data_IF_610950494967
#
_entry.id   IF_610950494967
#
_cell.length_a   1.000
_cell.length_b   1.000
_cell.length_c   1.000
_cell.angle_alpha   90.00
_cell.angle_beta   90.00
_cell.angle_gamma   90.00
#
_symmetry.space_group_name_H-M   'P 1'
#
loop_
_entity.id
_entity.type
_entity.pdbx_description
1 polymer ?
#
# COMPACT_ATOMS: atom_id res chain seq x y z
N UNK A 1 26.97 10.17 15.13
CA UNK A 1 26.57 11.75 14.94
C UNK A 1 24.66 11.68 14.42
N UNK A 2 23.81 12.32 15.14
CA UNK A 2 22.64 12.77 14.39
C UNK A 2 22.93 13.54 13.16
N UNK A 3 22.13 12.82 11.92
CA UNK A 3 21.74 13.43 10.30
C UNK A 3 20.77 14.29 10.68
N UNK A 4 20.50 15.59 11.54
CA UNK A 4 19.24 16.87 10.75
C UNK A 4 18.78 16.93 9.73
N UNK A 5 19.18 16.76 8.55
CA UNK A 5 19.14 16.94 7.09
C UNK A 5 18.73 15.42 7.12
N UNK A 6 18.66 14.57 7.25
CA UNK A 6 18.49 13.03 7.09
C UNK A 6 17.22 13.36 7.15
N UNK A 7 17.04 13.34 8.46
CA UNK A 7 15.36 13.52 9.19
C UNK A 7 14.30 14.48 9.03
N UNK A 8 15.24 15.87 8.34
CA UNK A 8 14.09 16.72 7.93
C UNK A 8 13.67 16.22 6.35
N UNK A 9 14.48 16.15 5.32
CA UNK A 9 14.28 15.40 4.57
C UNK A 9 13.32 13.84 4.60
N UNK A 10 13.43 13.03 5.50
CA UNK A 10 11.99 11.52 5.76
C UNK A 10 10.76 12.34 6.24
N UNK A 11 10.97 13.57 6.79
CA UNK A 11 9.77 13.95 7.35
C UNK A 11 8.95 14.89 6.55
N UNK A 12 9.70 15.74 5.71
CA UNK A 12 9.15 15.95 4.15
C UNK A 12 8.49 15.24 2.96
N UNK A 13 9.03 13.80 3.27
CA UNK A 13 8.70 12.85 2.24
C UNK A 13 7.72 11.67 3.13
N UNK A 14 7.62 11.69 4.32
CA UNK A 14 6.57 11.26 4.69
C UNK A 14 4.92 12.07 4.61
N UNK A 15 5.61 13.36 4.87
CA UNK A 15 3.92 14.40 4.67
C UNK A 15 3.90 14.78 3.21
N UNK A 16 4.20 14.07 2.53
CA UNK A 16 4.32 14.17 0.74
C UNK A 16 3.62 12.79 0.80
N UNK A 17 3.76 11.45 1.05
CA UNK A 17 3.73 10.60 0.97
C UNK A 17 1.87 10.61 1.73
N UNK A 18 1.81 10.91 2.66
CA UNK A 18 0.36 10.84 3.29
C UNK A 18 -0.42 11.46 2.83
N UNK A 19 -0.04 13.22 2.40
CA UNK A 19 -0.97 13.99 1.49
C UNK A 19 -1.53 13.51 -0.17
N UNK A 20 -0.24 13.06 -0.56
CA UNK A 20 -0.61 12.44 -2.24
C UNK A 20 -0.78 11.04 -2.32
N UNK A 21 -0.65 10.12 -1.38
CA UNK A 21 -0.89 8.87 -2.03
C UNK A 21 -1.60 7.94 -0.84
N UNK A 22 -2.10 8.37 0.19
CA UNK A 22 -2.58 7.59 1.14
C UNK A 22 -4.04 8.31 1.22
N UNK A 23 -5.45 7.61 0.91
CA UNK A 23 -6.17 8.01 0.57
C UNK A 23 -7.61 6.90 1.13
N UNK A 24 -8.51 7.80 1.50
CA UNK A 24 -9.70 6.94 2.36
C UNK A 24 -10.70 6.46 0.63
N UNK A 25 -10.39 5.24 0.10
CA UNK A 25 -11.45 4.53 -0.84
C UNK A 25 -11.91 3.06 -0.41
N UNK A 26 -13.21 2.83 -1.03
CA UNK A 26 -14.12 1.40 -0.86
C UNK A 26 -14.39 1.18 0.77
N UNK A 27 -14.10 1.78 1.83
CA UNK A 27 -13.97 1.99 3.19
C UNK A 27 -12.83 1.99 3.96
N UNK A 28 -11.84 1.69 3.11
CA UNK A 28 -10.05 1.13 3.99
C UNK A 28 -9.49 2.48 3.07
N UNK A 29 -8.23 2.60 4.35
CA UNK A 29 -7.55 3.61 3.82
C UNK A 29 -6.26 2.66 3.46
N UNK A 30 -6.26 3.32 2.22
CA UNK A 30 -4.95 3.08 0.78
C UNK A 30 -3.59 3.62 0.72
N UNK A 31 -2.93 3.31 0.54
CA UNK A 31 -1.81 3.47 -0.11
C UNK A 31 -1.61 3.35 -1.75
N UNK A 32 -1.88 4.16 -2.54
CA UNK A 32 -1.67 4.58 -3.80
C UNK A 32 -0.24 3.78 -4.27
N UNK A 33 -0.03 3.18 -5.44
CA UNK A 33 1.35 2.91 -5.99
C UNK A 33 2.32 4.04 -6.47
N UNK A 34 1.33 5.17 -6.57
CA UNK A 34 1.74 6.36 -7.19
C UNK A 34 0.62 7.57 -7.13
N UNK A 35 1.06 8.91 -6.97
CA UNK A 35 -0.15 10.25 -7.03
C UNK A 35 -1.11 9.88 -8.27
N UNK A 36 -0.77 9.72 -9.28
CA UNK A 36 -1.25 9.31 -10.34
C UNK A 36 -1.68 7.76 -11.66
N UNK A 37 -2.72 7.81 -11.72
CA UNK A 37 -3.07 6.42 -12.55
C UNK A 37 -3.38 5.29 -11.59
N UNK A 38 -3.70 5.42 -10.22
CA UNK A 38 -4.17 4.30 -9.57
C UNK A 38 -5.57 4.24 -9.01
N UNK A 39 -5.83 6.08 -8.57
CA UNK A 39 -7.00 6.34 -7.94
C UNK A 39 -8.27 5.76 -9.33
N UNK A 40 -9.71 5.93 -8.15
CA UNK A 40 -11.12 5.15 -8.62
C UNK A 40 -11.09 6.53 -10.08
N UNK A 41 -10.75 7.26 -9.86
CA UNK A 41 -10.77 8.45 -10.95
C UNK A 41 -9.98 8.55 -12.25
N UNK A 42 -8.86 7.49 -11.86
CA UNK A 42 -7.80 7.90 -13.22
C UNK A 42 -7.99 6.10 -13.68
N UNK A 43 -8.43 5.36 -13.57
CA UNK A 43 -8.85 4.03 -14.07
C UNK A 43 -10.43 3.33 -13.81
N UNK A 44 -10.95 2.95 -14.89
CA UNK A 44 -11.90 1.96 -14.42
C UNK A 44 -12.26 1.20 -13.64
N UNK A 45 -11.04 -0.14 -13.31
CA UNK A 45 -11.25 -0.44 -11.96
C UNK A 45 -9.96 -0.23 -10.84
N UNK A 46 -10.28 1.24 -11.33
CA UNK A 46 -9.09 1.93 -9.53
C UNK A 46 -10.48 1.95 -8.48
N UNK A 47 -9.73 1.96 -7.24
CA UNK A 47 -7.99 2.28 -7.04
C UNK A 47 -7.80 0.89 -7.30
N UNK A 48 -6.58 0.74 -7.57
CA UNK A 48 -5.37 -0.24 -7.75
C UNK A 48 -4.36 -0.07 -7.03
N UNK A 49 -4.31 -1.38 -6.15
CA UNK A 49 -2.82 -0.66 -5.13
C UNK A 49 -1.76 -2.17 -5.40
N UNK A 50 -0.61 -2.05 -5.18
CA UNK A 50 0.41 -3.05 -5.04
C UNK A 50 0.90 -3.48 -3.70
N UNK A 51 0.41 -4.70 -3.12
CA UNK A 51 0.11 -4.85 -2.07
C UNK A 51 1.77 -5.21 -1.28
N UNK A 52 2.79 -5.36 -2.27
CA UNK A 52 4.24 -5.10 -1.88
C UNK A 52 4.54 -4.31 -1.19
N UNK A 53 4.08 -2.78 -1.72
CA UNK A 53 4.41 -1.54 -1.41
C UNK A 53 3.83 -1.23 0.65
N UNK A 54 2.74 -2.27 1.25
CA UNK A 54 2.90 -2.51 2.49
C UNK A 54 4.05 -2.68 3.38
N UNK A 55 4.86 -1.36 3.29
CA UNK A 55 6.39 -1.54 4.32
C UNK A 55 5.81 -1.41 5.56
N UNK A 56 5.53 -2.46 6.57
CA UNK A 56 4.75 -2.43 7.92
C UNK A 56 5.49 -1.85 8.86
N UNK A 57 7.34 -2.13 8.36
CA UNK A 57 8.32 -1.40 9.40
C UNK A 57 8.25 -0.50 9.32
N UNK A 58 7.97 0.56 7.89
CA UNK A 58 7.99 1.65 7.88
C UNK A 58 7.02 2.55 8.26
N UNK A 59 6.14 2.24 8.21
CA UNK A 59 4.93 2.76 8.58
C UNK A 59 4.84 3.43 9.94
N UNK A 60 5.14 2.42 11.25
CA UNK A 60 5.50 3.71 12.38
C UNK A 60 6.48 4.37 12.45
N UNK A 61 7.34 4.28 11.52
CA UNK A 61 8.40 5.35 11.40
C UNK A 61 8.15 6.85 10.42
N UNK A 62 7.05 6.74 9.78
CA UNK A 62 6.37 6.89 9.13
C UNK A 62 5.79 8.22 9.87
N UNK A 63 4.88 7.48 10.60
CA UNK A 63 3.79 8.04 11.85
C UNK A 63 4.74 8.63 12.59
N UNK A 64 5.58 8.37 12.94
CA UNK A 64 6.78 9.29 13.99
C UNK A 64 7.34 10.58 13.22
N UNK A 65 7.30 10.60 12.16
CA UNK A 65 7.72 11.53 11.19
C UNK A 65 6.75 12.83 10.37
N UNK A 66 5.96 12.30 10.44
CA UNK A 66 4.69 12.83 9.80
C UNK A 66 3.17 12.42 10.55
N UNK A 67 3.03 13.27 11.63
CA UNK A 67 1.88 12.28 12.73
C UNK A 67 0.89 12.67 12.24
N UNK A 68 0.29 11.13 12.30
CA UNK A 68 -1.47 10.96 11.82
C UNK A 68 -2.14 9.73 11.76
N UNK A 69 -3.59 9.73 12.11
CA UNK A 69 -4.07 8.72 12.76
C UNK A 69 -4.11 7.83 11.47
N UNK A 70 -3.66 7.76 10.08
CA UNK A 70 -4.35 7.57 8.76
C UNK A 70 -2.77 6.51 8.29
N UNK A 71 -2.17 6.37 9.41
CA UNK A 71 -0.79 5.16 9.14
C UNK A 71 -1.32 4.57 10.02
N UNK A 72 -1.87 4.58 11.03
CA UNK A 72 -2.46 3.15 12.11
C UNK A 72 -3.28 2.52 11.06
N UNK A 73 -4.74 3.13 10.25
CA UNK A 73 -5.72 2.50 9.71
C UNK A 73 -5.04 1.82 8.17
N UNK A 74 -4.11 2.75 7.86
CA UNK A 74 -3.30 1.90 6.77
C UNK A 74 -2.86 0.53 6.97
N UNK A 75 -1.98 0.17 7.89
CA UNK A 75 -1.72 -0.88 8.26
C UNK A 75 -2.99 -2.04 8.90
N UNK A 76 -3.83 -1.45 9.51
CA UNK A 76 -4.84 -2.60 9.64
C UNK A 76 -5.88 -2.77 8.56
N UNK A 77 -5.97 -1.54 7.75
CA UNK A 77 -7.18 -1.85 6.71
C UNK A 77 -6.07 -2.87 5.61
N UNK A 78 -4.85 -2.51 5.62
CA UNK A 78 -4.33 -3.35 4.72
C UNK A 78 -4.21 -5.05 4.83
N UNK A 79 -3.72 -4.75 6.39
CA UNK A 79 -3.43 -6.64 6.74
C UNK A 79 -5.45 -6.93 6.49
N UNK A 80 -6.23 -6.26 6.89
CA UNK A 80 -7.59 -6.67 6.42
C UNK A 80 -7.95 -7.25 4.47
N UNK A 81 -7.02 -6.25 4.07
CA UNK A 81 -7.37 -6.36 2.62
C UNK A 81 -6.40 -7.83 2.57
N UNK A 82 -5.37 -7.98 2.81
CA UNK A 82 -4.60 -9.00 2.33
C UNK A 82 -5.08 -10.21 2.60
N UNK A 83 -5.72 -10.52 3.63
CA UNK A 83 -6.18 -11.80 4.00
C UNK A 83 -7.48 -12.05 2.99
N UNK A 84 -8.02 -11.27 2.12
CA UNK A 84 -8.87 -11.57 1.19
C UNK A 84 -8.65 -11.86 -0.13
N UNK A 85 -7.01 -11.32 -0.17
CA UNK A 85 -6.71 -11.43 -1.75
C UNK A 85 -5.85 -12.58 -1.83
N UNK A 86 -7.07 -14.04 -1.89
CA UNK A 86 -6.57 -15.40 -2.45
C UNK A 86 -6.85 -15.68 -3.69
N UNK A 87 -6.13 -15.68 -4.59
CA UNK A 87 -6.16 -15.59 -6.23
C UNK A 87 -6.15 -16.86 -6.87
N UNK A 88 -6.06 -17.89 -7.40
CA UNK A 88 -6.39 -19.18 -7.86
C UNK A 88 -5.63 -20.22 -6.76
N UNK A 89 -5.58 -21.67 -7.07
CA UNK A 89 -5.57 -22.06 -6.26
C UNK A 89 -4.47 -22.68 -5.50
N UNK A 90 -3.56 -21.44 -5.67
CA UNK A 90 -2.54 -21.46 -4.74
C UNK A 90 -3.04 -20.16 -3.15
N UNK A 91 -3.70 -19.80 -3.63
CA UNK A 91 -4.58 -18.98 -2.89
C UNK A 91 -3.20 -17.58 -2.18
N UNK A 92 -2.82 -17.24 -3.55
CA UNK A 92 -1.70 -16.18 -3.42
C UNK A 92 -2.21 -14.66 -3.77
N UNK A 93 -1.53 -13.52 -3.65
CA UNK A 93 -2.36 -12.10 -3.59
C UNK A 93 -1.59 -12.07 -4.97
N UNK A 94 -2.15 -10.97 -5.94
CA UNK A 94 -1.20 -10.77 -7.28
C UNK A 94 -0.96 -9.89 -6.91
N UNK A 95 0.58 -9.14 -8.01
CA UNK A 95 1.45 -8.25 -7.97
C UNK A 95 0.67 -6.65 -7.79
N UNK A 96 -0.58 -6.95 -8.61
CA UNK A 96 -1.46 -5.63 -8.95
C UNK A 96 -2.58 -5.90 -8.66
N UNK A 97 -3.21 -5.46 -7.93
CA UNK A 97 -5.16 -5.75 -7.02
C UNK A 97 -5.88 -4.59 -7.11
N UNK A 98 -7.15 -4.52 -8.36
CA UNK A 98 -8.22 -3.97 -8.59
C UNK A 98 -8.68 -3.80 -6.88
N UNK A 99 -9.40 -2.63 -6.12
CA UNK A 99 -10.26 -2.46 -5.24
C UNK A 99 -11.67 -1.61 -5.62
N UNK A 100 -11.56 -1.73 -7.16
CA UNK A 100 -13.12 -1.26 -7.70
C UNK A 100 -14.18 -2.01 -7.14
N UNK A 101 -14.38 -3.44 -6.58
CA UNK A 101 -15.32 -4.04 -6.14
C UNK A 101 -14.79 -5.05 -4.67
N UNK A 102 -15.01 -6.47 -5.01
CA UNK A 102 -14.07 -7.41 -4.22
C UNK A 102 -12.82 -7.56 -5.16
N UNK A 103 -11.04 -7.96 -4.33
CA UNK A 103 -10.42 -7.83 -4.35
C UNK A 103 -9.87 -8.54 -5.59
N UNK A 104 -9.13 -8.35 -6.66
CA UNK A 104 -9.41 -8.64 -7.96
C UNK A 104 -7.93 -8.93 -8.54
N UNK A 105 -7.40 -9.60 -9.27
CA UNK A 105 -6.12 -8.83 -10.31
C UNK A 105 -6.51 -7.79 -10.91
N UNK A 106 -5.78 -6.92 -10.67
CA UNK A 106 -5.83 -5.68 -11.35
C UNK A 106 -5.96 -6.02 -13.53
N UNK A 107 -6.68 -5.14 -13.95
CA UNK A 107 -7.13 -4.81 -15.44
C UNK A 107 -5.44 -4.47 -16.34
N UNK A 108 -5.13 -4.97 -16.77
CA UNK A 108 -4.08 -4.45 -17.79
C UNK A 108 -2.71 -5.08 -16.93
N UNK A 109 -2.86 -5.96 -15.87
CA UNK A 109 -1.57 -6.65 -15.49
C UNK A 109 -2.01 -7.97 -15.38
N UNK A 110 -0.21 -8.73 -15.35
CA UNK A 110 -0.59 -10.25 -15.59
C UNK A 110 -0.86 -11.16 -14.18
N UNK A 111 -2.05 -11.70 -13.61
CA UNK A 111 -2.35 -12.49 -12.83
C UNK A 111 -1.53 -13.34 -12.31
N UNK A 112 -0.71 -12.59 -11.41
CA UNK A 112 0.77 -13.70 -10.56
C UNK A 112 1.09 -13.52 -9.35
N UNK A 113 1.80 -13.78 -8.81
CA UNK A 113 2.64 -13.49 -7.89
C UNK A 113 3.77 -14.06 -8.06
N UNK A 114 4.93 -12.89 -8.24
CA UNK A 114 5.79 -12.79 -8.82
C UNK A 114 7.23 -12.06 -7.76
N UNK A 115 8.15 -11.22 -8.82
CA UNK A 115 9.15 -9.98 -7.82
C UNK A 115 8.76 -8.71 -7.18
N UNK A 116 7.29 -8.45 -7.11
CA UNK A 116 6.86 -7.36 -6.55
C UNK A 116 6.55 -8.49 -5.30
N UNK A 117 5.33 -9.15 -5.08
CA UNK A 117 4.66 -10.07 -4.34
C UNK A 117 5.02 -10.91 -3.55
N UNK A 118 6.48 -11.25 -4.02
CA UNK A 118 7.41 -11.90 -3.17
C UNK A 118 8.24 -11.20 -1.66
N UNK A 119 7.99 -10.06 -2.03
CA UNK A 119 8.58 -9.03 -0.35
C UNK A 119 6.89 -8.99 0.17
N UNK A 120 6.02 -9.47 -0.12
CA UNK A 120 4.84 -9.63 1.40
C UNK A 120 5.32 -10.44 2.51
N UNK A 121 5.62 -11.59 2.17
CA UNK A 121 5.51 -12.49 3.32
C UNK A 121 6.85 -11.94 4.24
N UNK A 122 8.22 -11.06 3.25
CA UNK A 122 9.08 -10.29 3.86
C UNK A 122 8.77 -9.33 4.57
N UNK A 123 7.42 -8.83 4.40
CA UNK A 123 7.48 -7.50 5.37
C UNK A 123 6.30 -7.89 6.56
N UNK A 124 5.97 -9.04 6.31
CA UNK A 124 4.64 -9.07 7.10
C UNK A 124 5.73 -10.05 8.06
N UNK A 125 6.81 -10.39 7.89
CA UNK A 125 7.74 -11.26 9.28
C UNK A 125 8.46 -10.49 9.53
N UNK A 126 8.71 -9.08 9.62
CA UNK A 126 9.30 -7.87 10.05
C UNK A 126 8.51 -6.51 10.89
N UNK A 127 7.75 -6.72 10.07
CA UNK A 127 6.47 -5.95 11.28
C UNK A 127 5.49 -6.71 12.36
#
# INVERSE_FOLDING_TARGET
>A
RQRNDYILAASRMAQALLAETVVHAAGHTLLLPGSEGFAATDREDGPVVNPSYWIYEAIPVMAALAPSDAWQKLSEDSLTLLKTMQFGPRKLPAEWVSLSGQPQPAQGFDAEFAYNAIRIPLYLARG
#
